data_IF_021802894585
#
_entry.id   IF_021802894585
#
_cell.length_a   1.000
_cell.length_b   1.000
_cell.length_c   1.000
_cell.angle_alpha   90.00
_cell.angle_beta   90.00
_cell.angle_gamma   90.00
#
_symmetry.space_group_name_H-M   'P 1'
#
loop_
_entity.id
_entity.type
_entity.pdbx_description
1 polymer ?
#
# COMPACT_ATOMS: atom_id res chain seq x y z
N UNK A 1 -0.80 -7.60 19.79
CA UNK A 1 -2.54 -7.90 19.77
C UNK A 1 -2.78 -7.92 18.56
N UNK A 2 -3.96 -8.62 18.87
CA UNK A 2 -4.76 -9.28 17.60
C UNK A 2 -5.34 -8.46 16.48
N UNK A 3 -5.29 -6.89 16.60
CA UNK A 3 -5.38 -6.19 15.66
C UNK A 3 -4.39 -5.93 14.87
N UNK A 4 -2.83 -6.37 15.41
CA UNK A 4 -1.65 -6.01 15.04
C UNK A 4 -1.22 -6.64 13.64
N UNK A 5 -0.25 -6.20 13.44
CA UNK A 5 0.78 -6.83 11.86
C UNK A 5 0.75 -6.00 10.97
N UNK A 6 2.29 -5.89 10.51
CA UNK A 6 2.78 -5.70 9.88
C UNK A 6 2.51 -5.47 8.37
N UNK A 7 2.89 -4.63 7.89
CA UNK A 7 2.56 -4.52 6.03
C UNK A 7 3.40 -5.60 5.50
N UNK A 8 3.53 -6.84 4.62
CA UNK A 8 4.53 -7.38 4.09
C UNK A 8 4.07 -7.28 2.36
N UNK A 9 5.26 -7.78 1.79
CA UNK A 9 5.00 -8.34 0.23
C UNK A 9 5.24 -9.98 0.27
N UNK A 10 3.79 -10.38 -0.26
CA UNK A 10 3.33 -11.77 -0.63
C UNK A 10 3.07 -11.89 -2.16
N UNK A 11 2.78 -13.41 -2.39
CA UNK A 11 2.69 -13.73 -3.04
C UNK A 11 0.95 -13.81 -2.90
N UNK A 12 -0.08 -13.69 -4.39
CA UNK A 12 -0.96 -13.28 -4.06
C UNK A 12 -1.72 -15.03 -4.45
N UNK A 13 -2.69 -15.42 -4.03
CA UNK A 13 -3.26 -16.62 -4.66
C UNK A 13 -3.55 -16.67 -5.94
N UNK A 14 -3.69 -17.13 -6.67
CA UNK A 14 -4.39 -17.73 -8.22
C UNK A 14 -3.75 -16.99 -8.92
N UNK A 15 -2.32 -15.88 -8.53
CA UNK A 15 -1.70 -14.90 -9.50
C UNK A 15 -0.77 -15.38 -10.69
N UNK A 16 -0.73 -15.27 -11.66
CA UNK A 16 0.20 -15.65 -13.14
C UNK A 16 1.69 -14.57 -12.53
N UNK A 17 1.43 -13.64 -12.15
CA UNK A 17 2.66 -12.67 -11.74
C UNK A 17 4.02 -13.83 -11.67
N UNK A 18 4.97 -13.19 -12.11
CA UNK A 18 6.09 -14.04 -12.25
C UNK A 18 6.65 -13.97 -11.05
N UNK A 19 6.73 -12.90 -9.98
CA UNK A 19 7.09 -12.66 -8.74
C UNK A 19 5.93 -12.23 -7.66
N UNK A 20 6.47 -11.91 -6.38
CA UNK A 20 5.46 -12.18 -5.57
C UNK A 20 4.60 -10.15 -5.78
N UNK A 21 3.21 -10.13 -5.54
CA UNK A 21 2.67 -8.48 -6.38
C UNK A 21 1.71 -8.31 -5.40
N UNK A 22 1.21 -8.93 -4.37
CA UNK A 22 0.24 -8.62 -3.39
C UNK A 22 0.70 -8.03 -1.91
N UNK A 23 0.23 -7.00 -2.01
CA UNK A 23 -0.09 -6.21 -0.43
C UNK A 23 -0.73 -6.87 0.41
N UNK A 24 -0.10 -7.53 1.85
CA UNK A 24 -0.76 -8.54 2.87
C UNK A 24 -0.53 -7.35 4.12
N UNK A 25 -1.13 -7.66 4.96
CA UNK A 25 -0.51 -7.23 6.59
C UNK A 25 -0.63 -8.90 7.41
N UNK A 26 0.08 -8.59 8.25
CA UNK A 26 0.31 -10.03 9.06
C UNK A 26 -1.05 -10.30 10.19
N UNK A 27 -1.39 -11.24 10.44
CA UNK A 27 -2.53 -11.75 11.09
C UNK A 27 -2.25 -10.95 12.47
N UNK A 28 -1.26 -11.18 13.25
CA UNK A 28 -1.00 -10.43 14.47
C UNK A 28 0.76 -9.49 14.46
N UNK A 29 1.23 -8.54 15.22
CA UNK A 29 2.75 -8.67 15.86
C UNK A 29 3.54 -9.22 16.35
N UNK A 30 3.08 -10.95 17.01
CA UNK A 30 3.43 -11.88 17.10
C UNK A 30 4.24 -12.29 16.15
N UNK A 31 4.22 -11.93 15.19
CA UNK A 31 4.82 -12.52 14.17
C UNK A 31 5.82 -11.60 13.42
N UNK A 32 6.57 -12.56 11.82
CA UNK A 32 7.50 -11.85 11.36
C UNK A 32 7.45 -10.04 11.33
N UNK A 33 8.45 -8.83 11.42
CA UNK A 33 8.31 -8.06 10.84
C UNK A 33 8.16 -7.52 9.57
N UNK A 34 7.42 -6.73 9.44
CA UNK A 34 7.07 -6.13 7.66
C UNK A 34 7.91 -5.86 6.99
N UNK A 35 7.53 -6.20 5.36
CA UNK A 35 8.63 -5.68 4.18
C UNK A 35 9.01 -4.11 4.50
N UNK A 36 10.15 -3.67 4.75
CA UNK A 36 10.65 -2.35 4.45
C UNK A 36 9.94 -1.61 3.24
N UNK A 37 9.22 -0.42 3.48
CA UNK A 37 8.86 0.46 2.50
C UNK A 37 9.50 1.79 2.48
N UNK A 38 10.07 2.27 1.28
CA UNK A 38 10.25 4.03 1.06
C UNK A 38 9.20 4.51 0.67
N UNK A 39 8.76 5.80 0.68
CA UNK A 39 7.89 6.92 0.17
C UNK A 39 8.55 7.28 -0.73
N UNK A 40 8.34 7.93 -2.28
CA UNK A 40 8.78 8.29 -2.95
C UNK A 40 7.68 9.91 -3.54
N UNK A 41 8.09 10.80 -3.04
CA UNK A 41 7.13 12.11 -2.68
C UNK A 41 7.04 12.93 -4.80
N UNK A 42 5.65 12.77 -4.97
CA UNK A 42 5.55 14.02 -6.08
C UNK A 42 6.49 15.01 -5.83
N UNK A 43 6.29 16.45 -6.70
CA UNK A 43 7.32 17.46 -7.00
C UNK A 43 6.22 18.13 -5.65
N UNK A 44 5.79 18.02 -5.07
CA UNK A 44 4.94 18.84 -4.01
C UNK A 44 5.70 18.97 -2.78
N UNK A 45 6.25 17.77 -2.73
CA UNK A 45 7.16 17.18 -1.48
C UNK A 45 8.29 18.20 -1.19
N UNK A 46 8.66 19.24 -0.59
CA UNK A 46 9.47 19.93 -0.11
C UNK A 46 11.36 19.19 0.00
N UNK A 47 12.05 18.88 -0.94
CA UNK A 47 13.25 18.73 -0.24
C UNK A 47 12.99 17.17 -0.14
N UNK A 48 13.79 16.22 0.90
CA UNK A 48 13.86 15.00 0.72
C UNK A 48 12.55 14.23 2.25
N UNK A 49 11.78 15.29 2.03
CA UNK A 49 10.62 15.14 3.23
C UNK A 49 9.21 14.86 3.16
N UNK A 50 8.51 13.61 3.51
CA UNK A 50 7.32 13.05 3.31
C UNK A 50 6.12 14.07 3.90
N UNK A 51 5.18 14.89 3.71
CA UNK A 51 4.58 15.76 3.86
C UNK A 51 2.72 14.97 4.13
N UNK A 52 2.14 15.03 4.68
CA UNK A 52 0.63 14.76 4.91
C UNK A 52 0.36 15.51 4.11
N UNK A 53 -0.96 14.29 3.38
CA UNK A 53 -1.89 15.32 2.33
C UNK A 53 -1.46 15.03 1.00
N UNK A 54 -0.19 15.42 1.09
CA UNK A 54 0.51 15.26 -0.68
C UNK A 54 0.69 14.11 -1.73
N UNK A 55 0.79 14.17 -2.68
CA UNK A 55 0.83 12.64 -3.27
C UNK A 55 2.50 12.23 -2.85
N UNK A 56 2.30 10.87 -3.38
CA UNK A 56 3.54 9.89 -3.21
C UNK A 56 3.19 8.52 -4.12
N UNK A 57 4.31 8.07 -4.53
CA UNK A 57 4.58 6.71 -4.61
C UNK A 57 4.85 5.79 -3.13
N UNK A 58 4.60 4.51 -3.52
CA UNK A 58 5.02 3.23 -2.61
C UNK A 58 5.73 2.50 -2.80
N UNK A 59 6.60 2.16 -2.51
CA UNK A 59 7.46 1.07 -3.09
C UNK A 59 8.16 -0.10 -1.99
N UNK A 60 8.54 -1.36 -1.91
CA UNK A 60 8.79 -2.12 -0.71
C UNK A 60 10.73 -2.17 -0.89
N UNK A 61 11.07 -1.24 -0.26
CA UNK A 61 12.99 -0.86 -0.59
C UNK A 61 13.18 -2.77 -0.29
N UNK A 62 13.58 -3.10 -1.06
CA UNK A 62 14.35 -4.39 -1.13
C UNK A 62 15.27 -5.13 -2.47
N UNK A 63 16.02 -5.50 -2.01
CA UNK A 63 17.19 -6.43 -3.24
C UNK A 63 16.04 -7.50 -3.53
N UNK A 64 15.91 -7.08 -5.12
CA UNK A 64 15.63 -8.00 -5.92
C UNK A 64 16.38 -8.63 -7.18
N UNK A 65 15.55 -9.66 -8.23
CA UNK A 65 16.09 -10.10 -8.90
C UNK A 65 15.65 -8.87 -9.99
N UNK A 66 16.56 -8.83 -11.52
CA UNK A 66 16.23 -7.61 -12.61
C UNK A 66 14.31 -8.40 -12.73
N UNK A 67 14.11 -9.07 -12.72
CA UNK A 67 12.74 -9.56 -13.49
C UNK A 67 11.75 -9.42 -12.66
N UNK A 68 12.07 -9.03 -10.79
CA UNK A 68 11.21 -8.37 -10.21
C UNK A 68 11.14 -7.07 -9.70
N UNK A 69 12.18 -6.06 -10.30
CA UNK A 69 11.91 -4.66 -9.85
C UNK A 69 10.59 -4.06 -9.92
N UNK A 70 10.05 -4.21 -10.58
CA UNK A 70 8.60 -4.00 -10.68
C UNK A 70 7.86 -4.40 -9.86
N UNK A 71 7.59 -5.46 -9.39
CA UNK A 71 7.13 -6.15 -8.38
C UNK A 71 7.24 -5.40 -6.89
N UNK A 72 8.44 -4.99 -6.77
CA UNK A 72 8.38 -3.56 -5.89
C UNK A 72 7.52 -2.11 -5.48
N UNK A 73 6.98 -1.74 -6.78
CA UNK A 73 6.21 -0.73 -6.92
C UNK A 73 4.95 -0.49 -6.52
N UNK A 74 4.27 -0.51 -5.46
CA UNK A 74 2.92 -0.50 -5.04
C UNK A 74 1.65 0.30 -6.13
N UNK A 75 0.69 -0.33 -6.75
CA UNK A 75 -0.27 0.18 -7.54
C UNK A 75 -2.11 -0.47 -6.93
N UNK A 76 -3.16 0.05 -7.64
CA UNK A 76 -3.84 -0.52 -7.12
C UNK A 76 -4.44 -1.42 -8.31
N UNK A 77 -4.78 -2.39 -7.99
CA UNK A 77 -4.98 -4.11 -8.60
C UNK A 77 -6.59 -3.48 -9.61
N UNK A 78 -6.57 -4.35 -10.38
CA UNK A 78 -8.20 -4.63 -11.42
C UNK A 78 -9.17 -4.69 -9.79
N UNK A 79 -10.52 -4.81 -10.52
CA UNK A 79 -11.91 -4.84 -9.61
C UNK A 79 -11.70 -6.10 -9.41
N UNK A 80 -12.22 -6.89 -8.27
CA UNK A 80 -12.10 -8.26 -7.99
C UNK A 80 -13.10 -8.41 -7.48
N UNK A 81 -14.06 -8.91 -8.40
CA UNK A 81 -15.61 -9.35 -8.87
C UNK A 81 -16.38 -10.46 -7.00
N UNK A 82 -15.14 -10.87 -7.04
CA UNK A 82 -15.52 -12.29 -5.59
C UNK A 82 -15.28 -11.27 -4.50
N UNK A 83 -14.49 -10.42 -4.24
CA UNK A 83 -14.08 -9.34 -3.02
C UNK A 83 -14.95 -7.69 -3.21
N UNK A 84 -15.64 -7.70 -4.06
CA UNK A 84 -15.85 -6.58 -4.17
C UNK A 84 -15.08 -4.98 -4.43
N UNK A 85 -14.21 -5.39 -4.37
CA UNK A 85 -13.11 -4.32 -4.43
C UNK A 85 -11.85 -4.50 -4.95
N UNK A 86 -11.29 -2.81 -5.16
CA UNK A 86 -10.01 -3.30 -5.79
C UNK A 86 -8.62 -3.49 -4.63
N UNK A 87 -7.73 -4.77 -5.19
CA UNK A 87 -6.79 -5.15 -3.85
C UNK A 87 -5.69 -4.09 -4.49
N UNK A 88 -4.56 -3.78 -3.20
CA UNK A 88 -3.47 -3.51 -3.68
C UNK A 88 -2.16 -4.27 -3.77
N UNK A 89 -1.60 -4.24 -4.96
CA UNK A 89 -0.34 -4.99 -5.74
C UNK A 89 0.70 -4.33 -5.57
N UNK A 90 1.30 -5.36 -6.26
CA UNK A 90 3.00 -4.30 -6.69
C UNK A 90 3.07 -4.83 -8.50
N UNK A 91 4.10 -4.01 -9.09
CA UNK A 91 4.10 -4.03 -10.62
C UNK A 91 3.25 -2.60 -10.81
N UNK A 92 3.40 -1.41 -10.36
CA UNK A 92 3.27 -0.39 -10.64
C UNK A 92 4.63 0.67 -11.53
N UNK A 93 4.52 2.25 -11.49
CA UNK A 93 5.53 3.08 -12.22
C UNK A 93 5.45 3.70 -10.89
N UNK A 94 6.71 4.82 -11.04
CA UNK A 94 6.85 6.05 -10.67
C UNK A 94 7.08 7.17 -10.88
N UNK A 95 6.78 8.45 -10.53
CA UNK A 95 6.31 9.28 -10.87
C UNK A 95 5.73 9.76 -12.28
N UNK A 96 5.25 8.56 -13.00
CA UNK A 96 4.16 8.53 -14.32
C UNK A 96 2.92 8.95 -14.19
N UNK A 97 2.23 9.45 -15.11
CA UNK A 97 0.58 9.63 -14.84
C UNK A 97 0.05 8.21 -15.12
N UNK A 98 0.49 7.23 -15.17
CA UNK A 98 -0.10 5.73 -14.70
C UNK A 98 0.04 4.73 -13.73
N UNK A 99 1.12 5.63 -12.94
CA UNK A 99 1.27 5.59 -11.46
C UNK A 99 0.19 5.45 -10.22
N UNK A 100 0.08 4.65 -9.40
CA UNK A 100 -0.52 4.61 -8.34
C UNK A 100 -0.57 5.63 -7.21
N UNK A 101 -1.02 6.63 -7.11
CA UNK A 101 -0.71 7.55 -6.38
C UNK A 101 -1.21 7.97 -5.11
N UNK A 102 -1.10 7.74 -3.88
CA UNK A 102 -1.06 7.61 -2.64
C UNK A 102 -1.15 9.20 -1.61
N UNK A 103 -1.60 9.50 -0.49
CA UNK A 103 -1.66 10.14 0.19
C UNK A 103 -1.42 9.69 1.64
N UNK A 104 -0.54 10.08 2.57
CA UNK A 104 -0.74 9.86 4.12
C UNK A 104 -1.36 11.00 4.46
N UNK A 105 -2.38 10.55 5.20
CA UNK A 105 -3.54 11.28 6.01
C UNK A 105 -3.58 11.31 7.53
N UNK A 106 -3.49 12.25 8.17
CA UNK A 106 -3.65 11.78 10.02
C UNK A 106 -5.10 11.36 10.04
N UNK A 107 -5.12 9.88 10.67
CA UNK A 107 -6.11 8.63 11.51
C UNK A 107 -7.39 9.56 12.53
N UNK A 108 -8.34 9.67 12.55
CA UNK A 108 -9.47 9.96 13.41
C UNK A 108 -9.01 9.34 14.92
N UNK A 109 -8.38 8.78 14.76
CA UNK A 109 -8.05 8.05 15.69
C UNK A 109 -6.38 7.85 16.22
N UNK A 110 -5.58 7.07 15.80
CA UNK A 110 -4.39 7.56 16.25
C UNK A 110 -3.09 7.27 14.71
N UNK A 111 -2.13 7.85 14.85
CA UNK A 111 -1.35 7.50 13.39
C UNK A 111 -1.79 8.06 12.38
N UNK A 112 -1.80 7.43 11.38
CA UNK A 112 -2.36 7.60 9.68
C UNK A 112 -3.03 6.61 9.12
N UNK A 113 -3.82 7.19 8.11
CA UNK A 113 -4.46 6.23 7.08
C UNK A 113 -3.93 6.53 5.87
N UNK A 114 -3.98 5.55 4.77
CA UNK A 114 -3.07 5.65 3.42
C UNK A 114 -4.84 6.05 2.67
N UNK A 115 -4.76 7.07 1.53
CA UNK A 115 -5.40 7.14 0.69
C UNK A 115 -4.82 6.74 -0.81
N UNK A 116 -6.00 6.53 -1.76
CA UNK A 116 -5.57 6.70 -3.14
C UNK A 116 -5.81 7.31 -4.12
N UNK A 117 -5.80 8.14 -4.66
CA UNK A 117 -5.59 9.20 -5.86
C UNK A 117 -5.72 8.82 -7.37
N UNK A 118 -6.49 8.40 -8.01
CA UNK A 118 -6.36 8.12 -8.79
C UNK A 118 -6.24 9.16 -10.58
N UNK A 119 -6.79 10.53 -9.67
CA UNK A 119 -7.41 11.36 -10.67
C UNK A 119 -6.83 12.88 -10.24
N UNK A 120 -7.06 12.88 -8.96
CA UNK A 120 -6.81 14.45 -8.46
C UNK A 120 -6.06 13.99 -6.75
N UNK A 121 -5.16 15.26 -6.71
CA UNK A 121 -4.93 16.02 -5.60
C UNK A 121 -5.63 15.72 -4.37
N UNK A 122 -7.17 16.15 -4.42
CA UNK A 122 -7.99 16.55 -3.99
C UNK A 122 -8.60 15.12 -3.09
N UNK A 123 -8.51 15.42 -1.74
CA UNK A 123 -9.21 14.14 -0.64
C UNK A 123 -10.77 13.70 -1.62
N UNK A 124 -11.55 14.81 -1.74
CA UNK A 124 -12.67 14.16 -2.26
C UNK A 124 -12.85 13.51 -3.46
N UNK A 125 -12.00 13.17 -3.58
CA UNK A 125 -11.88 11.86 -4.93
C UNK A 125 -10.72 11.19 -4.61
N UNK A 126 -10.40 10.93 -3.54
CA UNK A 126 -9.47 9.68 -2.68
C UNK A 126 -10.40 8.75 -2.14
N UNK A 127 -9.77 7.35 -2.37
CA UNK A 127 -10.48 6.12 -1.74
C UNK A 127 -9.75 5.63 -0.68
N UNK A 128 -10.00 5.37 0.95
CA UNK A 128 -9.19 4.97 1.71
C UNK A 128 -8.65 3.42 1.49
N UNK A 129 -7.57 3.10 2.02
CA UNK A 129 -6.82 1.73 1.84
C UNK A 129 -7.50 1.34 3.09
N UNK A 130 -7.69 0.16 2.96
CA UNK A 130 -8.20 -0.64 4.34
C UNK A 130 -8.05 -2.10 4.43
N UNK A 131 -8.22 -2.72 4.54
CA UNK A 131 -8.23 -4.60 4.88
C UNK A 131 -9.56 -5.87 4.66
N UNK A 132 -9.67 -6.52 3.39
CA UNK A 132 -10.15 -7.72 3.27
C UNK A 132 -9.49 -9.20 3.28
N UNK A 133 -10.22 -10.10 3.64
CA UNK A 133 -9.69 -11.31 3.99
C UNK A 133 -9.70 -12.35 2.47
N UNK A 134 -8.37 -12.49 2.33
CA UNK A 134 -8.93 -13.25 1.15
C UNK A 134 -7.46 -14.40 0.94
N UNK A 135 -8.29 -15.38 1.66
CA UNK A 135 -7.82 -16.97 1.56
C UNK A 135 -6.98 -17.08 2.94
N UNK A 136 -7.60 -16.41 4.24
CA UNK A 136 -7.31 -16.62 5.90
C UNK A 136 -6.06 -15.66 5.84
N UNK A 137 -5.54 -14.73 4.95
CA UNK A 137 -4.84 -13.49 4.97
C UNK A 137 -5.45 -12.08 5.16
N UNK A 138 -4.62 -11.31 5.67
CA UNK A 138 -5.30 -9.97 5.52
C UNK A 138 -4.40 -9.12 4.15
N UNK A 139 -5.03 -8.63 3.31
CA UNK A 139 -5.07 -8.35 1.75
C UNK A 139 -5.09 -6.97 2.09
N UNK A 140 -4.55 -6.04 1.64
CA UNK A 140 -4.66 -4.39 1.55
C UNK A 140 -5.57 -4.34 0.53
N UNK A 141 -6.54 -3.39 0.18
CA UNK A 141 -7.62 -3.18 -0.42
C UNK A 141 -8.32 -1.39 -0.82
N UNK A 142 -8.98 -1.38 -1.34
CA UNK A 142 -10.14 0.05 -1.18
C UNK A 142 -11.23 -0.56 -0.06
N UNK A 143 -11.43 0.37 0.50
CA UNK A 143 -12.53 0.32 1.23
C UNK A 143 -13.52 1.69 1.45
N UNK A 144 -15.06 1.40 1.44
CA UNK A 144 -16.04 2.40 1.99
C UNK A 144 -15.60 3.38 3.35
N UNK A 145 -15.14 2.51 4.65
CA UNK A 145 -15.20 2.49 5.64
C UNK A 145 -14.29 1.65 6.38
N UNK A 146 -14.03 2.19 7.48
CA UNK A 146 -12.79 1.28 8.36
C UNK A 146 -11.39 1.54 7.91
N UNK A 147 -10.75 2.69 7.65
CA UNK A 147 -9.29 2.34 7.10
C UNK A 147 -8.59 2.00 8.12
N UNK A 148 -7.35 1.69 7.61
CA UNK A 148 -6.63 0.98 8.44
C UNK A 148 -6.01 2.24 8.58
N UNK A 149 -5.44 1.81 10.26
CA UNK A 149 -4.78 2.96 11.09
C UNK A 149 -2.82 2.28 10.70
N UNK A 150 -2.32 3.00 10.29
CA UNK A 150 -0.87 2.83 10.33
C UNK A 150 -0.20 3.70 11.53
N UNK A 151 0.90 3.18 11.96
CA UNK A 151 2.33 4.39 12.18
C UNK A 151 3.51 3.35 11.63
N UNK A 152 4.52 4.57 11.48
CA UNK A 152 5.64 3.77 10.59
C UNK A 152 6.74 3.93 11.84
N UNK A 153 7.44 2.85 11.27
CA UNK A 153 8.57 2.57 12.23
C UNK A 153 9.83 2.64 11.32
N UNK A 154 10.88 3.37 11.57
CA UNK A 154 12.23 3.16 10.69
C UNK A 154 12.79 1.92 11.00
N UNK A 155 13.25 1.48 9.63
CA UNK A 155 13.69 0.38 9.50
C UNK A 155 15.61 0.95 10.11
N UNK A 156 16.31 -0.25 10.97
CA UNK A 156 17.70 0.16 11.45
C UNK A 156 18.47 -0.43 10.64
#
# INVERSE_FOLDING_TARGET
GALGGDVYLGKSPNSDAPCANGVFRFNSDVGPSGTPVRFIGSSSHFGPHIFEGELLNIQFDISTVKSCVSYTIWKVGDYDASLGTMLLETGGTIGQADSSWFKIVKSSQLGYNLLYCPFSSDDQFCLKVGVVHQNGKRRLALVKDNPLDVSFKQVQ
#
